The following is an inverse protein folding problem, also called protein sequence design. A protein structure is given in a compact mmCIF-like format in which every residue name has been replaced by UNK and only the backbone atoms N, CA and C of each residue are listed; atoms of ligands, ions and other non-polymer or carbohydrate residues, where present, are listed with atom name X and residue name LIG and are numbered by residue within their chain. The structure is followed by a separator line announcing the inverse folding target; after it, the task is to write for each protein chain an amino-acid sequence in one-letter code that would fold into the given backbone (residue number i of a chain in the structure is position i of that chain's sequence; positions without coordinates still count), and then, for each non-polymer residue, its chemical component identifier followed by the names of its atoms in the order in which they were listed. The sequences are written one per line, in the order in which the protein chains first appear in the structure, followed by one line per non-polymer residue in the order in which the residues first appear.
data_IF_167011611303
#
_entry.id   IF_167011611303
#
_cell.length_a   1.000
_cell.length_b   1.000
_cell.length_c   1.000
_cell.angle_alpha   90.00
_cell.angle_beta   90.00
_cell.angle_gamma   90.00
#
_symmetry.space_group_name_H-M   'P 1'
#
loop_
_entity.id
_entity.type
_entity.pdbx_description
1 polymer ?
#
# COMPACT_ATOMS: atom_id res chain seq x y z
N UNK A 1 -15.90 -4.52 14.66
CA UNK A 1 -15.86 -4.51 16.77
C UNK A 1 -15.28 -5.10 17.18
N UNK A 2 -15.14 -4.93 18.64
CA UNK A 2 -14.68 -5.82 19.93
C UNK A 2 -15.29 -6.41 20.50
N UNK A 3 -16.19 -5.31 21.02
CA UNK A 3 -17.30 -6.27 21.99
C UNK A 3 -18.08 -7.68 20.92
N UNK A 4 -18.65 -8.43 21.55
CA UNK A 4 -19.39 -9.06 21.07
C UNK A 4 -19.16 -9.60 19.41
N UNK A 5 -17.97 -9.49 18.93
CA UNK A 5 -17.10 -9.70 17.84
C UNK A 5 -16.15 -10.19 17.90
N UNK A 6 -14.77 -9.56 18.64
CA UNK A 6 -13.50 -10.52 19.20
C UNK A 6 -13.84 -11.34 20.39
N UNK A 7 -14.70 -11.26 20.88
CA UNK A 7 -15.00 -12.02 22.26
C UNK A 7 -16.70 -11.79 22.60
N UNK A 8 -17.18 -12.61 23.15
CA UNK A 8 -18.21 -12.29 24.08
C UNK A 8 -18.17 -11.54 25.18
N UNK A 9 -19.67 -10.56 25.44
CA UNK A 9 -19.64 -9.92 26.17
C UNK A 9 -19.64 -8.58 26.50
N UNK A 10 -19.26 -8.16 27.23
CA UNK A 10 -18.86 -6.22 27.23
C UNK A 10 -17.71 -5.95 27.97
N UNK A 11 -16.42 -5.65 27.51
CA UNK A 11 -15.68 -5.63 28.44
C UNK A 11 -15.62 -4.20 29.87
N UNK A 12 -16.84 -3.19 29.37
CA UNK A 12 -16.59 -2.19 30.43
C UNK A 12 -17.45 -2.32 31.57
N UNK A 13 -18.67 -3.75 31.24
CA UNK A 13 -19.34 -4.18 32.10
C UNK A 13 -18.82 -5.59 32.54
N UNK A 14 -18.08 -6.34 31.62
CA UNK A 14 -18.01 -7.64 32.10
C UNK A 14 -16.40 -8.13 32.95
N UNK A 15 -15.84 -7.22 32.45
CA UNK A 15 -14.24 -7.15 32.96
C UNK A 15 -13.34 -8.33 31.97
N UNK A 16 -11.90 -7.92 32.19
CA UNK A 16 -11.16 -9.03 31.58
C UNK A 16 -11.34 -10.62 32.06
N UNK A 17 -12.09 -10.33 32.91
CA UNK A 17 -12.37 -11.94 33.69
C UNK A 17 -13.83 -12.53 33.40
N UNK A 18 -14.24 -11.45 33.15
CA UNK A 18 -15.92 -11.80 32.42
C UNK A 18 -16.15 -12.15 30.90
N UNK A 19 -14.90 -11.79 30.03
CA UNK A 19 -15.43 -11.79 28.54
C UNK A 19 -15.30 -13.26 28.10
N UNK A 20 -15.90 -13.61 27.11
CA UNK A 20 -15.99 -15.00 26.37
C UNK A 20 -15.36 -15.00 25.24
N UNK A 21 -14.10 -15.71 25.68
CA UNK A 21 -13.10 -16.50 24.51
C UNK A 21 -12.40 -17.11 25.28
N UNK A 22 -11.83 -18.53 24.56
CA UNK A 22 -11.24 -19.46 25.22
C UNK A 22 -11.47 -20.44 24.46
N UNK A 23 -11.13 -21.67 25.09
CA UNK A 23 -11.35 -23.22 23.99
C UNK A 23 -12.56 -23.58 24.48
N UNK A 24 -13.32 -23.09 25.12
CA UNK A 24 -14.74 -23.63 25.53
C UNK A 24 -15.55 -23.39 24.46
N UNK A 25 -17.24 -23.57 24.41
CA UNK A 25 -18.13 -22.86 23.38
C UNK A 25 -18.49 -22.04 24.90
N UNK A 26 -19.20 -20.78 24.66
CA UNK A 26 -18.83 -19.76 23.15
C UNK A 26 -17.70 -19.16 22.72
N UNK A 27 -17.00 -19.06 23.75
CA UNK A 27 -15.13 -18.63 23.65
C UNK A 27 -14.60 -18.87 22.24
N UNK A 28 -14.56 -20.51 22.45
CA UNK A 28 -13.77 -21.27 20.92
C UNK A 28 -14.58 -20.37 19.21
N UNK A 29 -16.00 -20.26 19.59
CA UNK A 29 -15.92 -19.42 18.07
C UNK A 29 -15.29 -17.64 18.11
N UNK A 30 -15.14 -16.91 18.75
CA UNK A 30 -14.79 -16.03 18.75
C UNK A 30 -13.19 -16.26 18.25
N UNK A 31 -12.03 -17.31 19.21
CA UNK A 31 -10.97 -17.26 19.11
C UNK A 31 -10.94 -17.88 17.70
N UNK A 32 -11.70 -18.93 17.11
CA UNK A 32 -11.34 -19.17 15.89
C UNK A 32 -11.69 -18.62 14.98
N UNK A 33 -12.62 -17.35 14.83
CA UNK A 33 -12.66 -16.37 14.28
C UNK A 33 -11.21 -15.37 13.82
N UNK A 34 -10.99 -15.01 15.28
CA UNK A 34 -9.88 -14.30 15.25
C UNK A 34 -8.65 -14.94 15.06
N UNK A 35 -8.37 -16.69 15.01
CA UNK A 35 -7.41 -17.35 13.89
C UNK A 35 -7.61 -16.94 12.54
N UNK A 36 -8.55 -17.18 12.02
CA UNK A 36 -8.88 -16.84 10.67
C UNK A 36 -8.75 -15.52 10.31
N UNK A 37 -9.04 -14.78 10.56
CA UNK A 37 -8.40 -13.34 10.65
C UNK A 37 -6.86 -12.62 10.85
N UNK A 38 -6.17 -13.24 11.85
CA UNK A 38 -4.73 -13.74 11.85
C UNK A 38 -4.21 -14.25 10.46
N UNK A 39 -4.88 -15.61 10.24
CA UNK A 39 -4.19 -15.70 8.90
C UNK A 39 -4.38 -14.74 7.53
N UNK A 40 -5.84 -14.54 7.64
CA UNK A 40 -5.64 -13.16 6.80
C UNK A 40 -4.57 -11.85 6.75
N UNK A 41 -4.45 -11.67 7.89
CA UNK A 41 -3.59 -10.57 8.06
C UNK A 41 -1.96 -11.38 7.53
N UNK A 42 -1.55 -12.16 7.67
CA UNK A 42 -0.69 -12.91 7.11
C UNK A 42 -0.33 -12.81 5.99
N UNK A 43 -1.22 -12.78 5.38
CA UNK A 43 -1.31 -12.86 3.66
C UNK A 43 -1.69 -11.14 3.07
N UNK A 44 -1.37 -10.17 4.08
CA UNK A 44 -1.29 -9.09 3.48
C UNK A 44 -2.57 -8.09 3.87
N UNK A 45 -3.74 -8.72 3.90
CA UNK A 45 -5.40 -8.23 4.78
C UNK A 45 -4.58 -7.19 6.26
N UNK A 46 -5.02 -5.65 6.01
CA UNK A 46 -4.39 -5.34 7.04
C UNK A 46 -6.13 -5.12 8.23
N UNK A 47 -5.52 -5.31 9.35
CA UNK A 47 -6.76 -5.89 10.35
C UNK A 47 -7.03 -4.35 10.92
N UNK A 48 -8.09 -3.80 11.45
CA UNK A 48 -7.90 -2.45 11.95
C UNK A 48 -9.74 -3.09 13.09
N UNK A 49 -9.85 -2.05 14.19
CA UNK A 49 -10.49 -1.79 15.25
C UNK A 49 -11.54 -0.82 15.04
N UNK A 50 -13.08 -1.27 15.20
CA UNK A 50 -14.24 0.42 15.26
C UNK A 50 -14.75 0.06 15.81
N UNK A 51 -14.74 0.40 17.53
CA UNK A 51 -15.66 -0.01 18.89
C UNK A 51 -15.51 1.45 19.71
N UNK A 52 -17.07 1.28 19.91
CA UNK A 52 -17.29 2.43 21.09
C UNK A 52 -17.43 1.92 22.45
N UNK A 53 -15.60 1.71 23.04
CA UNK A 53 -15.44 1.60 24.00
C UNK A 53 -14.75 2.49 24.54
N UNK A 54 -14.09 2.22 25.92
CA UNK A 54 -12.39 2.58 26.63
C UNK A 54 -11.40 2.32 25.72
N UNK A 55 -10.77 2.96 25.43
CA UNK A 55 -9.04 2.35 24.73
C UNK A 55 -8.64 1.29 25.51
N UNK A 56 -8.45 2.22 27.09
CA UNK A 56 -7.54 1.47 27.87
C UNK A 56 -7.93 0.17 28.37
N UNK A 57 -9.79 -0.19 28.12
CA UNK A 57 -10.03 -1.47 28.45
C UNK A 57 -10.28 -2.49 27.45
N UNK A 58 -9.88 -2.32 26.06
CA UNK A 58 -10.19 -2.74 25.19
C UNK A 58 -8.35 -3.42 24.91
N UNK A 59 -7.09 -2.21 25.00
CA UNK A 59 -5.73 -2.44 24.92
C UNK A 59 -5.46 -3.50 25.82
N UNK A 60 -6.22 -3.38 26.90
CA UNK A 60 -5.84 -4.38 28.44
C UNK A 60 -6.20 -5.95 27.90
N UNK A 61 -7.20 -6.42 27.05
CA UNK A 61 -7.82 -6.96 26.47
C UNK A 61 -6.47 -7.80 25.64
N UNK A 62 -6.01 -7.14 24.44
CA UNK A 62 -5.71 -7.60 23.16
C UNK A 62 -4.30 -7.88 24.38
N UNK A 63 -3.51 -6.86 24.97
CA UNK A 63 -2.41 -6.91 25.50
C UNK A 63 -1.88 -8.40 26.55
N UNK A 64 -3.27 -8.68 27.38
CA UNK A 64 -2.89 -9.40 28.51
C UNK A 64 -3.66 -10.87 28.68
N UNK A 65 -5.36 -11.03 28.03
CA UNK A 65 -5.85 -12.14 28.07
C UNK A 65 -5.14 -13.05 26.90
N UNK A 66 -4.70 -13.71 27.77
CA UNK A 66 -4.56 -15.18 27.31
C UNK A 66 -4.93 -16.07 26.64
N UNK A 67 -6.11 -16.05 26.13
CA UNK A 67 -6.76 -16.59 25.04
C UNK A 67 -7.06 -16.11 24.06
N UNK A 68 -6.64 -14.58 23.61
CA UNK A 68 -6.83 -13.80 22.83
C UNK A 68 -5.66 -14.25 21.93
N UNK A 69 -5.99 -14.51 20.31
CA UNK A 69 -5.16 -14.45 19.31
C UNK A 69 -4.89 -13.48 18.80
N UNK A 70 -5.70 -12.84 18.25
CA UNK A 70 -4.99 -10.98 17.95
C UNK A 70 -4.71 -10.29 19.15
N UNK A 71 -3.55 -9.48 18.60
CA UNK A 71 -2.80 -8.64 19.54
C UNK A 71 -2.46 -7.15 18.83
N UNK A 72 -2.28 -6.11 20.27
CA UNK A 72 -2.04 -4.78 19.38
C UNK A 72 -1.42 -4.64 18.25
N UNK A 73 -0.42 -5.45 18.44
CA UNK A 73 0.77 -5.14 16.80
C UNK A 73 0.37 -5.89 15.35
N UNK A 74 -1.06 -6.48 15.64
CA UNK A 74 -1.84 -6.89 13.90
C UNK A 74 -2.43 -6.14 14.00
N UNK A 75 -3.07 -5.09 14.47
CA UNK A 75 -3.50 -3.83 14.01
C UNK A 75 -2.94 -2.80 13.67
N UNK A 76 -3.84 -2.54 12.07
CA UNK A 76 -3.08 -1.29 11.25
C UNK A 76 -3.36 -0.34 11.76
N UNK A 77 -4.83 -0.34 12.14
CA UNK A 77 -5.49 1.26 12.85
C UNK A 77 -6.61 0.63 14.13
N UNK A 78 -6.20 1.54 14.99
CA UNK A 78 -7.64 1.65 16.11
C UNK A 78 -8.36 2.65 16.00
N UNK A 79 -9.46 2.60 16.06
CA UNK A 79 -10.70 3.90 16.02
C UNK A 79 -11.71 3.28 17.71
N UNK A 80 -11.26 3.61 18.72
CA UNK A 80 -11.63 2.81 19.96
C UNK A 80 -12.40 4.39 20.82
N UNK A 81 -13.45 4.49 20.66
CA UNK A 81 -14.09 6.05 20.92
C UNK A 81 -15.50 6.07 20.93
N UNK A 82 -16.21 6.90 21.69
CA UNK A 82 -17.20 7.28 21.57
C UNK A 82 -17.95 7.92 20.44
N UNK A 83 -17.51 7.83 18.91
CA UNK A 83 -17.98 8.38 17.82
C UNK A 83 -18.49 7.14 17.23
N UNK A 84 -19.32 7.32 15.98
CA UNK A 84 -19.98 6.61 15.59
C UNK A 84 -19.07 5.65 14.64
N UNK A 85 -20.06 4.56 14.63
CA UNK A 85 -18.93 3.56 13.27
C UNK A 85 -18.39 4.25 12.23
N UNK A 86 -19.82 4.88 11.18
CA UNK A 86 -19.37 5.70 10.35
C UNK A 86 -18.15 6.92 10.38
N UNK A 87 -17.94 7.67 11.51
CA UNK A 87 -16.90 8.15 11.43
C UNK A 87 -15.45 7.40 11.59
N UNK A 88 -15.63 6.69 12.98
CA UNK A 88 -14.41 5.76 12.98
C UNK A 88 -14.36 4.81 12.00
N UNK A 89 -14.66 4.03 11.09
CA UNK A 89 -14.29 3.59 9.34
C UNK A 89 -13.89 4.50 8.62
N UNK A 90 -14.52 5.67 8.66
CA UNK A 90 -13.67 7.11 7.55
C UNK A 90 -12.30 7.21 8.13
N UNK A 91 -12.38 7.10 9.41
CA UNK A 91 -11.29 7.67 10.17
C UNK A 91 -9.60 6.25 10.17
N UNK A 92 -10.22 5.21 10.08
CA UNK A 92 -9.33 4.14 9.63
C UNK A 92 -9.11 4.42 7.96
N UNK A 93 -10.16 4.98 6.97
CA UNK A 93 -9.78 4.68 5.82
C UNK A 93 -8.72 5.79 5.72
N UNK A 94 -9.18 6.78 6.17
CA UNK A 94 -8.01 7.89 6.28
C UNK A 94 -6.72 7.35 6.88
N UNK A 95 -6.53 7.24 8.02
CA UNK A 95 -5.18 6.75 8.43
C UNK A 95 -4.33 5.34 7.33
N UNK A 96 -5.17 4.80 6.83
CA UNK A 96 -4.66 3.57 6.13
C UNK A 96 -4.60 3.94 4.85
N UNK A 97 -4.68 5.31 3.91
CA UNK A 97 -4.58 5.82 3.15
C UNK A 97 -5.56 4.60 1.86
N UNK A 98 -6.56 3.91 1.92
CA UNK A 98 -7.71 3.27 1.48
C UNK A 98 -9.29 4.19 0.86
N UNK A 99 -9.57 3.05 -0.10
CA UNK A 99 -10.72 3.75 -0.19
C UNK A 99 -11.71 3.10 0.94
N UNK A 100 -13.29 3.48 0.94
CA UNK A 100 -14.09 2.57 1.91
C UNK A 100 -14.37 1.48 1.19
N UNK A 101 -14.46 1.20 -0.23
CA UNK A 101 -14.54 0.14 -0.95
C UNK A 101 -13.30 -1.00 -0.41
N UNK A 102 -12.66 -0.79 0.15
CA UNK A 102 -11.76 -1.63 0.42
C UNK A 102 -11.77 -2.10 1.82
N UNK A 103 -13.37 -1.72 2.67
CA UNK A 103 -13.43 -2.05 3.81
C UNK A 103 -14.56 -3.43 4.16
N UNK A 104 -14.12 -3.97 4.58
CA UNK A 104 -14.93 -5.10 5.19
C UNK A 104 -14.91 -4.95 6.69
N UNK A 105 -16.68 -4.46 7.39
CA UNK A 105 -16.72 -4.15 8.36
C UNK A 105 -17.84 -5.05 9.23
N UNK A 106 -17.16 -6.02 9.96
CA UNK A 106 -17.95 -6.74 10.92
C UNK A 106 -18.34 -6.33 12.73
N UNK A 107 -20.01 -6.66 12.41
CA UNK A 107 -20.20 -6.00 14.29
C UNK A 107 -21.55 -6.74 14.58
N UNK A 108 -21.72 -6.94 15.84
CA UNK A 108 -22.54 -7.62 16.38
C UNK A 108 -23.89 -6.82 16.35
N UNK A 109 -24.03 -5.64 16.09
CA UNK A 109 -24.97 -4.73 16.31
C UNK A 109 -25.65 -4.39 14.73
N UNK A 110 -27.19 -5.00 14.63
CA UNK A 110 -27.97 -4.85 13.44
C UNK A 110 -28.24 -3.20 12.95
N UNK A 111 -28.00 -2.43 14.06
CA UNK A 111 -28.66 -1.09 13.99
C UNK A 111 -26.85 -0.05 13.55
N UNK A 112 -25.75 -0.12 14.04
CA UNK A 112 -24.63 -0.06 13.37
C UNK A 112 -24.32 -0.34 11.77
N UNK A 113 -24.82 -1.60 11.89
CA UNK A 113 -24.68 -2.33 10.38
C UNK A 113 -25.12 -1.39 9.50
N UNK A 114 -26.80 -1.07 9.72
CA UNK A 114 -27.83 -0.54 9.19
C UNK A 114 -27.12 1.07 8.79
N UNK A 115 -26.50 1.52 10.13
CA UNK A 115 -26.02 2.89 10.05
C UNK A 115 -24.96 3.03 8.73
N UNK A 116 -23.82 2.01 9.18
CA UNK A 116 -23.29 2.17 8.16
C UNK A 116 -23.21 1.29 6.77
N UNK A 117 -24.48 1.13 6.60
CA UNK A 117 -24.88 0.57 5.24
C UNK A 117 -25.56 1.21 4.02
N UNK A 118 -26.29 2.46 4.67
CA UNK A 118 -27.07 3.40 4.58
C UNK A 118 -26.10 4.84 4.19
N UNK A 119 -25.00 4.93 5.23
CA UNK A 119 -24.17 6.24 5.04
C UNK A 119 -22.81 5.83 4.30
N UNK A 120 -22.25 4.85 4.21
CA UNK A 120 -21.47 4.34 3.91
C UNK A 120 -21.79 3.16 2.51
N UNK A 121 -22.05 3.23 1.12
CA UNK A 121 -22.91 2.06 1.20
C UNK A 121 -21.47 1.45 0.00
N UNK A 122 -20.33 1.72 0.19
CA UNK A 122 -19.15 1.08 -0.64
C UNK A 122 -18.71 0.38 0.44
N UNK A 123 -18.93 0.43 2.00
CA UNK A 123 -18.37 -0.48 2.76
C UNK A 123 -19.15 -1.55 2.50
N UNK A 124 -18.65 -3.14 2.41
CA UNK A 124 -19.04 -4.64 2.94
C UNK A 124 -19.23 -4.72 4.61
N UNK A 125 -20.74 -5.02 5.01
CA UNK A 125 -20.85 -4.98 5.77
C UNK A 125 -21.32 -6.51 6.54
N UNK A 126 -20.43 -7.22 7.43
CA UNK A 126 -21.50 -8.54 7.74
C UNK A 126 -21.50 -8.31 9.23
N UNK A 127 -22.91 -8.99 9.47
CA UNK A 127 -23.86 -8.68 10.90
C UNK A 127 -22.87 -10.59 11.44
N UNK A 128 -22.22 -10.33 12.64
CA UNK A 128 -21.77 -11.87 13.94
C UNK A 128 -23.58 -12.38 13.51
N UNK A 129 -23.57 -13.28 13.22
CA UNK A 129 -24.41 -14.80 12.97
C UNK A 129 -25.13 -14.68 14.57
N UNK A 130 -26.59 -15.07 14.34
CA UNK A 130 -26.98 -15.10 15.78
C UNK A 130 -26.36 -16.96 16.52
N UNK A 131 -26.11 -17.90 15.61
CA UNK A 131 -25.88 -19.25 15.69
C UNK A 131 -23.75 -18.80 15.62
N UNK A 132 -23.59 -18.62 16.73
CA UNK A 132 -22.10 -18.77 17.08
C UNK A 132 -21.51 -19.85 16.47
N UNK A 133 -21.88 -20.64 16.65
CA UNK A 133 -21.13 -22.14 15.53
C UNK A 133 -20.88 -22.04 14.02
N UNK A 134 -21.70 -20.57 13.60
CA UNK A 134 -21.13 -20.32 11.92
C UNK A 134 -19.92 -19.52 12.16
N UNK A 135 -20.05 -18.78 13.24
CA UNK A 135 -19.34 -17.34 13.10
C UNK A 135 -17.58 -17.69 13.07
N UNK A 136 -16.79 -18.39 12.68
CA UNK A 136 -15.45 -19.20 12.42
C UNK A 136 -15.66 -19.47 10.78
N UNK A 137 -16.47 -19.41 10.44
CA UNK A 137 -16.57 -19.64 8.96
C UNK A 137 -17.45 -17.64 7.65
N UNK A 138 -17.62 -17.24 8.66
CA UNK A 138 -18.08 -15.65 8.31
C UNK A 138 -17.41 -15.16 7.25
N UNK A 139 -16.12 -14.95 7.47
CA UNK A 139 -15.17 -14.41 6.39
C UNK A 139 -14.59 -15.41 5.38
N UNK A 140 -14.64 -16.90 5.82
CA UNK A 140 -13.88 -17.88 4.82
C UNK A 140 -14.69 -18.06 3.82
N UNK A 141 -15.79 -18.06 4.46
CA UNK A 141 -17.04 -18.55 3.48
C UNK A 141 -17.73 -17.46 2.34
N UNK A 142 -17.35 -16.14 2.49
CA UNK A 142 -17.35 -15.10 1.88
C UNK A 142 -16.89 -14.67 0.41
N UNK A 143 -16.39 -15.30 0.58
CA UNK A 143 -15.44 -15.46 -1.02
C UNK A 143 -14.70 -13.90 -1.26
N UNK A 144 -14.29 -12.93 -0.46
CA UNK A 144 -14.01 -11.75 -0.66
C UNK A 144 -12.80 -11.51 -0.39
N UNK A 145 -12.11 -12.45 0.71
CA UNK A 145 -10.12 -12.94 0.56
C UNK A 145 -10.12 -13.70 -0.29
N UNK A 146 -10.23 -14.33 -1.25
CA UNK A 146 -9.59 -15.23 -2.47
C UNK A 146 -8.52 -14.39 -2.98
N UNK A 147 -7.52 -14.33 -1.86
CA UNK A 147 -6.08 -14.16 -2.51
C UNK A 147 -5.40 -14.52 -3.32
N UNK A 148 -4.88 -14.53 -4.83
CA UNK A 148 -3.78 -14.99 -5.87
C UNK A 148 -2.65 -15.40 -5.38
N UNK A 149 -1.37 -14.59 -6.07
CA UNK A 149 -0.47 -14.90 -5.01
C UNK A 149 0.21 -13.47 -4.50
N UNK A 150 0.63 -13.92 -3.09
CA UNK A 150 0.52 -12.98 -2.07
C UNK A 150 2.60 -12.63 -2.13
N UNK A 151 2.50 -11.25 -2.29
CA UNK A 151 4.53 -10.82 -2.70
C UNK A 151 4.78 -10.89 -1.27
N UNK A 152 5.72 -10.37 -1.18
CA UNK A 152 6.74 -10.03 0.13
C UNK A 152 6.03 -8.74 0.72
N UNK A 153 5.56 -7.80 0.04
CA UNK A 153 4.77 -6.58 0.60
C UNK A 153 3.83 -6.74 1.25
N UNK A 154 3.08 -7.49 0.79
CA UNK A 154 1.66 -7.76 1.15
C UNK A 154 1.66 -8.63 2.56
N UNK A 155 2.54 -9.22 2.67
CA UNK A 155 2.96 -9.85 3.96
C UNK A 155 3.61 -8.90 5.19
N UNK A 156 4.44 -8.37 4.80
CA UNK A 156 4.87 -6.41 5.48
C UNK A 156 4.23 -5.73 5.70
N UNK A 157 3.10 -5.87 4.88
CA UNK A 157 1.75 -4.34 4.59
C UNK A 157 1.73 -3.95 6.33
N UNK A 158 1.56 -4.70 7.51
CA UNK A 158 0.97 -4.25 8.61
C UNK A 158 2.34 -3.11 8.95
N UNK A 159 3.46 -4.16 8.96
CA UNK A 159 4.61 -3.53 9.95
C UNK A 159 5.21 -2.02 9.21
N UNK A 160 4.81 -1.93 7.17
CA UNK A 160 4.77 -1.23 6.83
C UNK A 160 4.02 0.61 7.24
N UNK A 161 2.51 0.08 7.79
CA UNK A 161 1.95 0.83 8.59
C UNK A 161 2.46 1.52 9.67
N UNK A 162 3.03 0.62 10.72
CA UNK A 162 3.82 1.33 11.71
C UNK A 162 4.92 1.93 11.49
N UNK A 163 5.55 1.49 10.52
CA UNK A 163 6.59 2.56 9.71
C UNK A 163 6.35 4.17 9.46
N UNK A 164 4.72 4.06 8.65
CA UNK A 164 4.97 5.48 8.22
C UNK A 164 4.15 5.84 9.22
N UNK A 165 3.34 5.57 9.85
CA UNK A 165 3.10 6.52 11.62
C UNK A 165 4.47 7.07 12.06
N UNK A 166 5.24 5.92 12.45
CA UNK A 166 6.18 7.04 12.97
C UNK A 166 7.12 7.87 11.99
N UNK A 167 6.70 8.07 10.69
CA UNK A 167 7.65 9.10 9.89
C UNK A 167 6.71 10.02 10.07
N UNK A 168 4.96 9.97 9.78
CA UNK A 168 4.45 10.83 10.51
C UNK A 168 4.31 11.83 11.28
N UNK A 169 5.12 11.01 12.47
CA UNK A 169 4.85 11.79 14.13
C UNK A 169 6.48 12.67 14.14
N UNK A 170 7.15 12.54 13.27
CA UNK A 170 8.83 12.67 13.17
C UNK A 170 8.34 14.20 12.38
N UNK A 171 7.53 14.00 10.81
CA UNK A 171 7.67 14.92 10.08
C UNK A 171 6.82 16.35 10.76
N UNK A 172 6.39 16.09 11.81
CA UNK A 172 5.88 17.22 12.11
C UNK A 172 5.81 18.04 13.25
N UNK A 173 7.33 17.29 13.67
CA UNK A 173 8.09 18.33 14.63
C UNK A 173 9.37 19.23 14.64
N UNK A 174 9.52 19.04 12.96
CA UNK A 174 10.50 19.76 11.90
C UNK A 174 9.93 19.79 10.64
N UNK A 175 11.15 20.93 10.12
CA UNK A 175 11.05 21.24 8.82
C UNK A 175 10.82 20.12 7.80
N UNK A 176 9.91 20.23 7.05
CA UNK A 176 10.30 19.74 5.93
C UNK A 176 11.42 19.29 4.98
N UNK A 177 12.04 20.06 5.12
CA UNK A 177 13.63 19.96 4.41
C UNK A 177 14.56 19.15 5.58
N UNK A 178 14.22 19.54 6.10
CA UNK A 178 15.41 18.78 7.74
C UNK A 178 14.58 17.53 7.90
N UNK A 179 13.61 17.18 7.67
CA UNK A 179 13.17 15.77 7.81
C UNK A 179 13.66 15.16 6.24
N UNK A 180 13.34 15.52 5.57
CA UNK A 180 13.74 14.86 4.25
C UNK A 180 15.08 14.64 4.34
N UNK A 181 16.26 15.81 4.34
CA UNK A 181 17.30 15.40 4.82
C UNK A 181 18.24 13.92 5.97
N UNK A 182 17.43 14.17 7.31
CA UNK A 182 17.64 13.21 8.14
C UNK A 182 16.98 12.16 8.21
N UNK A 183 16.23 11.78 6.71
CA UNK A 183 15.78 10.06 6.38
C UNK A 183 16.66 9.57 5.84
N UNK A 184 17.70 9.90 5.24
CA UNK A 184 18.92 8.71 4.83
C UNK A 184 17.98 8.24 3.96
N UNK A 185 17.66 8.55 2.89
CA UNK A 185 16.72 7.92 2.20
C UNK A 185 18.15 7.21 0.73
N UNK A 186 17.71 6.08 0.39
CA UNK A 186 18.49 5.10 -0.60
C UNK A 186 17.17 4.54 -1.40
N UNK A 187 17.55 5.16 -2.70
CA UNK A 187 17.16 4.44 -4.09
C UNK A 187 17.49 3.39 -4.97
N UNK A 188 17.27 1.99 -5.10
CA UNK A 188 18.11 0.93 -5.44
C UNK A 188 16.92 0.60 -7.12
N UNK A 189 17.37 1.21 -8.41
CA UNK A 189 16.99 1.15 -9.44
C UNK A 189 17.82 -0.21 -10.01
N UNK A 190 17.04 -1.15 -10.55
CA UNK A 190 17.58 -2.60 -11.06
C UNK A 190 16.68 -3.19 -12.03
N UNK A 191 17.36 -3.68 -13.05
CA UNK A 191 16.48 -4.70 -14.14
C UNK A 191 15.85 -4.89 -13.87
N UNK A 192 14.14 -5.75 -13.76
CA UNK A 192 13.33 -6.63 -13.59
C UNK A 192 14.07 -7.61 -13.96
N UNK A 193 13.89 -8.95 -13.09
CA UNK A 193 14.45 -10.17 -13.05
C UNK A 193 12.82 -10.97 -13.00
N UNK A 194 12.71 -12.64 -13.08
CA UNK A 194 11.79 -13.49 -13.01
C UNK A 194 11.06 -12.75 -11.00
N UNK A 195 12.27 -13.15 -10.01
CA UNK A 195 11.42 -12.88 -8.80
C UNK A 195 10.75 -11.69 -8.62
N UNK A 196 11.27 -11.04 -9.31
CA UNK A 196 10.16 -9.24 -9.12
C UNK A 196 9.15 -9.03 -10.38
N UNK A 197 8.66 -10.18 -11.00
CA UNK A 197 7.91 -10.09 -11.98
C UNK A 197 6.18 -10.03 -11.70
N UNK A 198 5.73 -11.05 -10.39
CA UNK A 198 4.46 -10.66 -9.59
C UNK A 198 4.64 -8.84 -9.25
N UNK A 199 5.55 -8.65 -8.28
CA UNK A 199 5.42 -7.76 -7.35
C UNK A 199 4.89 -6.06 -8.59
N UNK A 200 6.10 -6.09 -9.76
CA UNK A 200 5.86 -5.48 -10.82
C UNK A 200 4.69 -5.37 -11.25
N UNK A 201 4.04 -6.55 -11.90
CA UNK A 201 2.98 -6.88 -12.19
C UNK A 201 1.70 -6.09 -11.21
N UNK A 202 1.91 -6.39 -10.07
CA UNK A 202 1.24 -5.73 -9.45
C UNK A 202 0.91 -4.48 -9.17
N UNK A 203 2.26 -3.77 -8.83
CA UNK A 203 1.80 -2.23 -9.22
C UNK A 203 1.37 -1.91 -10.14
N UNK A 204 1.98 -2.18 -11.44
CA UNK A 204 1.39 -1.98 -12.87
C UNK A 204 -0.22 -1.84 -13.00
N UNK A 205 -0.82 -2.59 -12.23
CA UNK A 205 -2.29 -2.92 -12.42
C UNK A 205 -2.99 -1.74 -11.16
N UNK A 206 -1.96 -1.67 -9.55
CA UNK A 206 -3.17 -1.49 -8.85
C UNK A 206 -2.56 0.04 -8.83
N UNK A 207 -1.68 0.63 -9.31
CA UNK A 207 -1.41 2.23 -9.11
C UNK A 207 -1.92 3.20 -9.98
N UNK A 208 -2.34 3.82 -9.75
CA UNK A 208 -3.78 4.99 -10.46
C UNK A 208 -3.65 6.19 -10.35
N UNK A 209 -2.39 6.72 -9.19
CA UNK A 209 -2.63 8.11 -8.81
C UNK A 209 -1.61 8.53 -9.91
N UNK A 210 -0.11 7.60 -9.09
CA UNK A 210 1.19 8.34 -9.69
C UNK A 210 1.64 6.71 -11.14
N UNK A 211 0.77 7.13 -11.90
CA UNK A 211 0.95 6.41 -12.98
C UNK A 211 0.67 7.30 -14.72
N UNK A 212 1.83 7.26 -15.19
CA UNK A 212 1.66 8.73 -16.12
C UNK A 212 0.89 7.97 -17.29
N UNK A 213 1.07 6.68 -17.80
CA UNK A 213 -0.01 6.26 -18.72
C UNK A 213 -1.51 5.07 -18.44
N UNK A 214 -1.38 4.58 -16.99
CA UNK A 214 -1.73 3.39 -16.50
C UNK A 214 -2.05 2.58 -17.60
N UNK A 215 -1.46 2.16 -18.48
CA UNK A 215 -1.16 0.70 -18.80
C UNK A 215 -1.42 -0.23 -18.44
N UNK A 216 -2.59 -1.22 -18.53
CA UNK A 216 -2.42 -2.86 -17.56
C UNK A 216 -1.93 -3.54 -18.41
N UNK A 217 -1.06 -4.85 -17.87
CA UNK A 217 -0.22 -5.46 -18.28
C UNK A 217 -0.85 -6.64 -17.48
N UNK A 218 -0.87 -7.58 -18.06
CA UNK A 218 -0.12 -9.69 -17.71
C UNK A 218 0.70 -9.57 -17.25
N UNK A 219 1.35 -10.68 -16.12
CA UNK A 219 2.51 -11.52 -15.96
C UNK A 219 3.15 -11.45 -17.14
N UNK A 220 2.54 -12.28 -18.15
CA UNK A 220 3.78 -12.40 -19.54
C UNK A 220 3.41 -11.67 -20.15
N UNK A 221 3.16 -10.57 -20.02
CA UNK A 221 3.24 -9.51 -21.11
C UNK A 221 4.69 -8.95 -20.38
N UNK A 222 4.43 -8.63 -19.03
CA UNK A 222 5.61 -7.64 -18.66
C UNK A 222 7.26 -8.75 -18.67
N UNK A 223 6.70 -10.46 -18.26
CA UNK A 223 7.83 -11.19 -18.68
C UNK A 223 8.24 -10.92 -20.07
N UNK A 224 7.72 -11.05 -21.23
CA UNK A 224 7.93 -10.56 -22.63
C UNK A 224 8.80 -9.61 -22.72
N UNK A 225 8.61 -8.05 -22.09
CA UNK A 225 9.25 -6.96 -21.95
C UNK A 225 10.40 -7.16 -21.68
N UNK A 226 10.58 -7.62 -20.45
CA UNK A 226 12.10 -8.20 -19.75
C UNK A 226 12.86 -8.86 -20.72
N UNK A 227 12.41 -9.95 -21.62
CA UNK A 227 12.85 -10.73 -22.25
C UNK A 227 13.40 -10.12 -23.58
N UNK A 228 13.33 -8.91 -24.23
CA UNK A 228 12.91 -8.43 -25.17
C UNK A 228 14.35 -7.19 -25.52
N UNK A 229 14.86 -7.95 -26.17
CA UNK A 229 16.18 -6.75 -26.44
C UNK A 229 15.71 -4.92 -26.86
N UNK A 230 14.61 -5.05 -27.34
CA UNK A 230 13.96 -3.79 -27.36
C UNK A 230 13.50 -2.73 -26.18
N UNK A 231 13.27 -3.36 -25.40
CA UNK A 231 12.83 -2.83 -24.31
C UNK A 231 13.82 -2.95 -22.81
N UNK A 232 13.32 -2.34 -21.84
CA UNK A 232 13.96 -2.52 -20.33
C UNK A 232 12.82 -1.90 -19.20
N UNK A 233 13.04 -2.88 -18.33
CA UNK A 233 11.89 -3.29 -17.61
C UNK A 233 12.75 -2.67 -16.32
N UNK A 234 12.51 -1.40 -15.51
CA UNK A 234 13.05 -0.91 -14.49
C UNK A 234 12.41 -1.19 -13.50
N UNK A 235 12.87 -1.60 -12.10
CA UNK A 235 11.92 -1.49 -10.93
C UNK A 235 12.80 -0.70 -9.70
N UNK A 236 12.42 -0.05 -8.97
CA UNK A 236 13.19 0.41 -7.56
C UNK A 236 12.71 0.36 -6.07
N UNK A 237 13.42 -0.32 -5.45
CA UNK A 237 13.11 -0.58 -4.17
C UNK A 237 13.80 0.67 -3.33
N UNK A 238 13.31 1.28 -2.03
CA UNK A 238 13.49 1.89 -1.40
C UNK A 238 13.72 2.08 -0.01
N UNK A 239 14.89 2.23 0.60
CA UNK A 239 14.35 2.20 1.94
C UNK A 239 14.79 3.80 2.95
N UNK A 240 14.86 3.65 4.28
CA UNK A 240 15.61 4.74 4.94
C UNK A 240 15.42 4.34 6.31
N UNK A 241 15.69 5.57 7.03
CA UNK A 241 16.00 5.12 9.00
C UNK A 241 14.80 4.34 9.32
N UNK A 242 13.87 4.09 9.05
CA UNK A 242 12.23 3.22 9.45
C UNK A 242 12.45 2.09 8.94
N UNK A 243 13.10 1.99 7.69
CA UNK A 243 12.72 0.74 7.36
C UNK A 243 12.99 0.55 5.36
N UNK A 244 12.60 -0.46 4.83
CA UNK A 244 12.53 -0.95 3.61
C UNK A 244 10.87 -0.42 3.06
N UNK A 245 10.64 0.08 2.09
CA UNK A 245 9.38 0.39 1.16
C UNK A 245 9.43 -0.90 0.66
N UNK A 246 10.20 -1.37 0.41
CA UNK A 246 9.94 -2.85 -0.64
C UNK A 246 10.19 -2.27 -2.56
N UNK A 247 9.18 -2.96 -3.22
CA UNK A 247 9.20 -2.50 -4.63
C UNK A 247 8.10 -1.88 -4.66
N UNK A 248 8.91 -0.06 -5.38
CA UNK A 248 7.36 0.60 -5.35
C UNK A 248 7.52 1.33 -6.08
N UNK A 249 8.11 1.46 -7.38
CA UNK A 249 8.29 2.01 -8.95
C UNK A 249 8.60 1.18 -9.40
N UNK A 250 8.54 1.26 -11.03
CA UNK A 250 8.28 0.75 -12.19
C UNK A 250 8.51 1.87 -13.52
N UNK A 251 9.40 1.50 -14.12
CA UNK A 251 9.45 2.00 -15.89
C UNK A 251 9.63 0.78 -16.88
N UNK A 252 8.84 1.22 -17.58
CA UNK A 252 9.49 0.36 -18.83
C UNK A 252 9.95 1.35 -19.93
N UNK A 253 10.62 1.33 -20.61
CA UNK A 253 11.67 1.88 -22.07
C UNK A 253 11.58 0.77 -23.04
N UNK A 254 11.14 1.63 -24.00
CA UNK A 254 10.87 0.86 -25.22
C UNK A 254 12.15 1.95 -26.45
N UNK A 255 12.59 1.01 -27.01
CA UNK A 255 13.46 1.40 -28.25
C UNK A 255 12.97 2.12 -29.51
N UNK A 256 13.09 3.15 -29.54
CA UNK A 256 12.10 3.91 -30.60
C UNK A 256 13.11 3.93 -31.92
N UNK A 257 12.68 5.11 -32.91
CA UNK A 257 13.53 5.20 -34.28
C UNK A 257 14.59 6.61 -33.79
N UNK A 258 15.73 6.04 -34.63
CA UNK A 258 17.08 7.26 -34.46
C UNK A 258 17.58 7.56 -33.13
N UNK A 259 17.60 6.73 -32.68
CA UNK A 259 18.48 6.66 -31.31
C UNK A 259 17.65 7.07 -30.10
N UNK A 260 16.29 7.30 -30.53
CA UNK A 260 15.28 7.30 -28.99
C UNK A 260 15.04 6.49 -28.51
N UNK A 261 14.42 6.66 -27.39
CA UNK A 261 13.58 5.78 -26.32
C UNK A 261 12.29 6.15 -25.68
N UNK A 262 11.18 5.23 -25.60
CA UNK A 262 10.50 6.03 -24.80
C UNK A 262 10.31 5.52 -23.71
N UNK A 263 9.30 6.36 -22.74
CA UNK A 263 8.73 5.65 -21.27
C UNK A 263 7.49 5.30 -22.43
N UNK A 264 7.61 4.02 -22.29
CA UNK A 264 5.78 3.28 -22.06
C UNK A 264 5.30 3.53 -20.70
N UNK A 265 6.00 3.19 -20.11
CA UNK A 265 4.79 2.83 -18.47
C UNK A 265 6.13 3.88 -17.28
N UNK A 266 5.50 4.66 -16.58
CA UNK A 266 6.29 5.44 -15.37
C UNK A 266 5.18 5.44 -14.26
N UNK A 267 5.64 4.88 -13.29
CA UNK A 267 4.63 4.90 -12.44
C UNK A 267 5.50 4.83 -10.47
N UNK A 268 4.80 5.29 -9.69
CA UNK A 268 5.19 4.40 -8.11
C UNK A 268 4.13 4.37 -7.18
N UNK A 269 4.58 3.92 -6.04
CA UNK A 269 3.43 4.01 -4.85
C UNK A 269 3.14 5.68 -4.52
N UNK A 270 1.90 5.80 -4.08
CA UNK A 270 1.72 7.13 -3.15
C UNK A 270 2.80 6.94 -1.75
N UNK A 271 3.18 6.22 -1.50
CA UNK A 271 3.69 5.56 -0.04
C UNK A 271 5.26 6.28 -0.04
N UNK A 272 5.88 7.03 -1.09
CA UNK A 272 7.34 7.30 -1.20
C UNK A 272 7.24 9.01 -1.97
N UNK A 273 6.12 9.36 -1.65
CA UNK A 273 6.25 10.64 -2.83
C UNK A 273 6.57 11.78 -2.23
N UNK A 274 6.77 12.83 -2.00
CA UNK A 274 7.16 14.12 -1.76
C UNK A 274 8.46 13.91 -0.72
N UNK A 275 9.48 12.66 -1.19
CA UNK A 275 10.09 12.56 -0.22
C UNK A 275 11.65 12.84 -1.59
N UNK A 276 11.10 13.14 -3.29
CA UNK A 276 12.71 13.13 -3.92
C UNK A 276 12.73 12.09 -4.66
N UNK A 277 12.10 10.80 -3.53
CA UNK A 277 12.28 9.75 -4.59
C UNK A 277 12.53 9.48 -6.07
N UNK A 278 10.92 10.44 -6.58
CA UNK A 278 10.80 10.26 -7.85
C UNK A 278 11.90 10.86 -8.83
N UNK A 279 12.17 12.41 -8.13
CA UNK A 279 13.28 12.67 -8.70
C UNK A 279 14.70 11.96 -8.93
N UNK A 280 15.22 10.93 -8.05
CA UNK A 280 16.27 10.04 -8.12
C UNK A 280 15.84 8.56 -9.12
N UNK A 281 15.06 8.37 -8.97
CA UNK A 281 14.01 7.54 -10.01
C UNK A 281 14.41 7.87 -11.32
N UNK A 282 13.98 8.75 -11.50
CA UNK A 282 14.15 10.10 -12.99
C UNK A 282 15.13 10.04 -13.28
N UNK A 283 15.99 10.31 -12.53
CA UNK A 283 17.56 10.18 -12.96
C UNK A 283 18.12 9.30 -13.45
N UNK A 284 17.83 8.10 -12.34
CA UNK A 284 18.49 6.82 -13.17
C UNK A 284 17.73 5.81 -14.07
N UNK A 285 16.66 6.41 -14.67
CA UNK A 285 15.49 5.98 -16.06
C UNK A 285 16.71 6.63 -17.20
N UNK A 286 16.69 8.01 -16.77
CA UNK A 286 17.59 8.62 -17.78
C UNK A 286 19.10 8.24 -18.38
N UNK A 287 19.52 7.89 -16.81
CA UNK A 287 21.37 7.17 -17.15
C UNK A 287 21.13 6.26 -17.63
N UNK A 288 20.06 4.98 -17.55
CA UNK A 288 19.72 3.70 -17.62
C UNK A 288 19.62 3.40 -19.28
N UNK A 289 19.07 4.79 -19.74
CA UNK A 289 18.39 4.81 -21.12
C UNK A 289 19.89 4.99 -22.54
N UNK A 290 20.43 6.15 -21.38
CA UNK A 290 21.84 6.62 -22.04
C UNK A 290 22.92 5.31 -22.16
N UNK A 291 23.03 4.43 -21.25
CA UNK A 291 23.83 3.48 -21.19
C UNK A 291 23.49 2.36 -22.31
N UNK A 292 22.25 1.87 -23.02
CA UNK A 292 21.53 1.68 -23.59
C UNK A 292 21.38 2.17 -25.03
N UNK A 293 22.19 2.93 -25.12
CA UNK A 293 22.41 3.81 -26.58
C UNK A 293 21.59 4.68 -26.75
N UNK A 294 20.13 5.35 -26.17
CA UNK A 294 19.41 6.31 -26.10
C UNK A 294 20.27 7.62 -26.62
N UNK A 295 20.16 8.24 -27.67
CA UNK A 295 20.42 10.12 -27.97
C UNK A 295 19.20 11.04 -27.44
N UNK A 296 17.85 10.37 -26.62
CA UNK A 296 16.73 11.54 -26.36
C UNK A 296 15.88 10.51 -25.57
N UNK A 297 15.66 10.77 -24.77
CA UNK A 297 14.51 10.03 -23.78
C UNK A 297 13.03 10.82 -24.09
N UNK A 298 11.81 9.88 -24.09
CA UNK A 298 10.68 10.63 -24.66
C UNK A 298 9.69 10.33 -23.81
N UNK A 299 9.08 11.01 -22.85
CA UNK A 299 7.89 11.01 -21.87
C UNK A 299 6.44 10.96 -22.35
N UNK A 300 5.97 9.90 -22.27
CA UNK A 300 4.33 10.48 -22.51
C UNK A 300 3.50 10.53 -20.99
N UNK A 301 2.60 11.43 -20.82
CA UNK A 301 1.66 12.04 -20.16
C UNK A 301 0.20 11.62 -20.37
N UNK A 302 -0.72 10.34 -20.15
CA UNK A 302 -2.04 10.27 -20.50
C UNK A 302 -2.83 10.74 -19.46
N UNK A 303 -3.70 11.83 -19.82
CA UNK A 303 -4.37 12.05 -18.05
C UNK A 303 -5.79 11.34 -17.99
N UNK A 304 -6.07 11.36 -16.64
CA UNK A 304 -7.15 10.30 -16.29
C UNK A 304 -7.75 11.40 -15.05
N UNK A 305 -8.94 11.10 -14.75
CA UNK A 305 -9.52 11.52 -13.62
C UNK A 305 -8.82 11.16 -12.08
N UNK A 306 -7.47 10.22 -12.18
CA UNK A 306 -6.92 9.80 -10.90
C UNK A 306 -5.54 10.62 -10.79
N UNK A 307 -4.88 10.29 -12.10
CA UNK A 307 -3.19 10.99 -12.32
C UNK A 307 -2.78 12.31 -12.45
N UNK A 308 -4.16 13.35 -12.40
CA UNK A 308 -3.89 14.92 -12.53
C UNK A 308 -2.82 15.28 -11.50
N UNK A 309 -1.92 14.87 -10.38
CA UNK A 309 -0.97 15.00 -9.82
C UNK A 309 0.34 14.41 -9.89
N UNK A 310 0.50 13.99 -11.35
CA UNK A 310 2.15 13.65 -12.49
C UNK A 310 1.91 14.40 -13.71
N UNK A 311 0.81 15.60 -13.69
CA UNK A 311 0.74 16.30 -14.84
C UNK A 311 2.17 16.96 -15.09
N UNK A 312 2.44 17.77 -14.60
CA UNK A 312 3.50 18.20 -14.23
C UNK A 312 4.63 17.78 -14.26
N UNK A 313 5.21 16.31 -14.13
CA UNK A 313 6.09 15.41 -13.66
C UNK A 313 7.57 15.44 -14.57
N UNK A 314 7.08 15.43 -15.88
CA UNK A 314 8.12 15.54 -17.18
C UNK A 314 8.60 16.92 -17.09
N UNK A 315 7.94 18.25 -17.00
CA UNK A 315 8.39 19.78 -17.10
C UNK A 315 9.55 19.74 -15.79
N UNK A 316 8.80 19.43 -14.85
CA UNK A 316 9.49 19.36 -13.42
C UNK A 316 10.50 19.45 -13.79
N UNK A 317 11.46 18.33 -14.09
CA UNK A 317 12.53 17.00 -14.30
C UNK A 317 12.61 17.42 -15.28
N UNK A 318 13.23 19.10 -16.00
CA UNK A 318 13.66 19.38 -17.34
C UNK A 318 13.75 18.31 -18.55
N UNK A 319 12.33 17.82 -18.62
CA UNK A 319 12.06 17.20 -19.99
C UNK A 319 11.26 18.52 -20.77
N UNK A 320 11.31 18.80 -21.76
CA UNK A 320 11.18 20.15 -22.94
C UNK A 320 10.01 19.36 -23.53
N UNK A 321 8.73 20.01 -24.00
CA UNK A 321 7.78 20.27 -24.29
C UNK A 321 7.79 19.76 -26.09
N UNK A 322 7.58 18.02 -26.63
CA UNK A 322 7.74 17.77 -27.83
C UNK A 322 6.55 18.97 -28.69
N UNK A 323 6.99 18.70 -29.86
CA UNK A 323 5.74 18.52 -31.33
C UNK A 323 4.48 17.98 -31.05
N UNK A 324 4.44 16.87 -30.03
CA UNK A 324 3.58 16.17 -30.13
C UNK A 324 2.49 15.81 -28.92
N UNK A 325 1.43 15.78 -28.85
CA UNK A 325 0.75 16.32 -27.47
C UNK A 325 0.47 15.13 -26.37
N UNK A 326 1.11 15.77 -25.32
CA UNK A 326 0.92 14.65 -24.14
C UNK A 326 2.69 14.12 -24.26
N UNK A 327 3.58 14.54 -24.96
CA UNK A 327 5.10 13.66 -25.37
C UNK A 327 6.06 14.98 -24.77
N UNK A 328 6.75 14.56 -23.97
CA UNK A 328 8.33 15.42 -23.53
C UNK A 328 9.09 14.80 -23.87
N UNK A 329 10.31 15.38 -24.05
CA UNK A 329 11.62 15.05 -24.17
C UNK A 329 13.31 15.09 -23.59
N UNK A 330 13.50 14.61 -23.56
CA UNK A 330 15.16 15.04 -22.32
C UNK A 330 16.32 14.27 -23.23
N UNK A 331 17.44 15.15 -23.41
CA UNK A 331 18.60 14.20 -24.01
C UNK A 331 18.65 13.03 -22.95
N UNK A 332 19.21 12.16 -23.21
CA UNK A 332 19.66 11.00 -22.79
C UNK A 332 21.36 11.32 -22.46
N UNK A 333 21.26 12.10 -21.17
CA UNK A 333 22.99 11.75 -20.19
C UNK A 333 22.59 11.42 -19.45
N UNK A 334 23.72 11.44 -18.17
CA UNK A 334 23.44 10.24 -16.96
C UNK A 334 23.53 11.33 -15.72
N UNK A 335 24.31 13.15 -15.95
CA UNK A 335 23.55 14.13 -15.25
C UNK A 335 22.39 14.86 -15.68
N UNK A 336 21.77 14.66 -16.93
CA UNK A 336 20.32 15.29 -17.23
C UNK A 336 19.37 15.79 -16.40
N UNK A 337 19.67 15.22 -15.26
CA UNK A 337 18.51 15.29 -13.94
C UNK A 337 19.23 15.01 -12.87
N UNK A 338 19.82 16.22 -12.06
CA UNK A 338 19.89 16.17 -10.55
C UNK A 338 18.97 15.85 -9.82
N UNK A 339 19.52 15.14 -8.66
CA UNK A 339 18.16 14.89 -7.72
C UNK A 339 19.37 14.89 -6.10
N UNK A 340 18.71 15.38 -5.18
CA UNK A 340 19.51 15.88 -3.79
C UNK A 340 20.16 15.15 -2.94
N UNK A 341 21.16 15.86 -2.67
CA UNK A 341 22.62 15.08 -2.26
C UNK A 341 22.29 14.44 -1.25
N UNK A 342 21.26 14.38 -0.38
CA UNK A 342 20.86 13.47 0.78
C UNK A 342 20.26 11.92 0.50
N UNK A 343 20.09 11.68 -0.96
CA UNK A 343 19.75 10.85 -1.30
C UNK A 343 20.77 9.78 -2.41
N UNK A 344 20.89 8.74 -1.56
CA UNK A 344 21.84 7.96 -1.99
C UNK A 344 20.99 6.64 -2.89
N UNK A 345 21.47 6.81 -4.41
CA UNK A 345 21.37 6.38 -4.90
C UNK A 345 22.25 5.40 -6.15
N UNK A 346 21.62 4.26 -6.54
CA UNK A 346 22.54 3.53 -7.32
C UNK A 346 21.48 2.66 -8.53
N UNK A 347 21.82 2.23 -9.40
CA UNK A 347 21.87 1.89 -10.94
C UNK A 347 22.30 0.30 -10.66
N UNK A 348 21.78 -0.78 -11.13
CA UNK A 348 22.32 -2.33 -11.34
C UNK A 348 21.12 -2.39 -12.91
N UNK A 349 22.04 -2.73 -13.96
CA UNK A 349 21.44 -3.85 -15.29
C UNK A 349 22.39 -4.78 -15.39
N UNK A 350 21.85 -5.55 -16.09
CA UNK A 350 21.97 -6.87 -16.38
C UNK A 350 23.12 -6.52 -17.37
N UNK A 351 24.20 -7.40 -17.43
CA UNK A 351 25.36 -7.80 -18.45
C UNK A 351 24.61 -7.89 -19.76
#
# INVERSE_FOLDING_TARGET
DADNTLWGGIIGEDGIGGIEIGNDFPGLAFRDFQKYAHYLQKQGVMLAIASKNNEEDVVEVLDRHDAMVLKREHFSAMEINWVSKVEGLKNIARKLNIGLDALVFVDDNRKEIGEVQERLPEVTCFLVPEELAEYPGLLRNCGLFDIGEVTKEDRERTKMMAQEAARKQDSEQVSEEEFRAALGLKVKVFEVQGQHLARTTQLINKTNQFNLTTIRRTQEEVKALCDSQDSLVLATEIEDRYGEYGLVGVAILKAGQKGSWDIDTLLMSCRVLGRGADTAFISQIVSASAQRGAKILRGRYLPTQKNRMVEDLYPRHGFEKAGEEGVWTISASADAVAYPDYIESALTLSE
#
